data_IF_751462708864
#
_entry.id   IF_751462708864
#
_cell.length_a   1.000
_cell.length_b   1.000
_cell.length_c   1.000
_cell.angle_alpha   90.00
_cell.angle_beta   90.00
_cell.angle_gamma   90.00
#
_symmetry.space_group_name_H-M   'P 1'
#
loop_
_entity.id
_entity.type
_entity.pdbx_description
1 polymer ?
#
# COMPACT_ATOMS: atom_id res chain seq x y z
N UNK A 1 0.72 2.34 -4.71
CA UNK A 1 0.98 1.77 -5.67
C UNK A 1 -0.42 2.14 -7.03
N UNK A 2 -0.70 2.27 -8.17
CA UNK A 2 -1.89 2.32 -8.33
C UNK A 2 -3.19 1.29 -8.59
N UNK A 3 -4.13 1.54 -9.06
CA UNK A 3 -5.41 0.69 -9.13
C UNK A 3 -5.84 1.36 -10.37
N UNK A 4 -6.15 0.28 -10.91
CA UNK A 4 -7.04 0.79 -12.24
C UNK A 4 -7.71 -0.64 -13.08
N UNK A 5 -9.13 -0.18 -14.13
CA UNK A 5 -9.46 -1.28 -14.91
C UNK A 5 -8.37 -1.49 -16.05
N UNK A 6 -8.31 -2.96 -15.99
CA UNK A 6 -7.14 -3.52 -16.65
C UNK A 6 -7.17 -3.42 -18.43
N UNK A 7 -8.55 -2.89 -18.75
CA UNK A 7 -8.54 -2.50 -20.13
C UNK A 7 -8.68 -1.35 -20.50
N UNK A 8 -8.25 -0.69 -19.42
CA UNK A 8 -7.92 1.00 -19.73
C UNK A 8 -6.44 1.11 -19.85
N UNK A 9 -6.13 2.07 -20.89
CA UNK A 9 -5.00 2.45 -21.44
C UNK A 9 -4.24 3.28 -20.64
N UNK A 10 -3.25 2.48 -19.78
CA UNK A 10 -2.28 3.24 -19.18
C UNK A 10 -0.57 3.08 -19.56
N UNK A 11 -0.63 2.83 -20.45
CA UNK A 11 0.68 3.36 -20.77
C UNK A 11 1.50 4.47 -20.89
N UNK A 12 0.44 5.35 -20.57
CA UNK A 12 0.73 6.84 -19.65
C UNK A 12 -0.03 7.14 -18.81
N UNK A 13 0.81 7.53 -17.61
CA UNK A 13 -0.68 8.04 -16.33
C UNK A 13 -1.03 9.70 -16.33
N UNK A 14 0.02 10.20 -17.36
CA UNK A 14 -0.21 11.74 -17.40
C UNK A 14 -1.85 11.97 -18.15
N UNK A 15 -2.11 12.89 -17.39
CA UNK A 15 -2.98 13.89 -17.53
C UNK A 15 -4.64 12.75 -16.98
N UNK A 16 -4.13 11.73 -16.15
CA UNK A 16 -5.39 10.88 -15.85
C UNK A 16 -5.70 11.59 -14.58
N UNK A 17 -7.31 11.32 -14.42
CA UNK A 17 -8.10 11.36 -13.14
C UNK A 17 -7.83 10.54 -12.08
N UNK A 18 -7.19 11.06 -10.47
CA UNK A 18 -6.75 10.11 -9.61
C UNK A 18 -7.59 10.19 -8.59
N UNK A 19 -8.51 9.49 -8.20
CA UNK A 19 -9.47 9.20 -7.08
C UNK A 19 -8.25 9.40 -5.86
N UNK A 20 -8.67 9.76 -4.90
CA UNK A 20 -7.74 9.98 -3.31
C UNK A 20 -8.86 10.04 -1.97
N UNK A 21 -8.53 9.41 -1.53
CA UNK A 21 -9.40 9.46 0.12
C UNK A 21 -8.65 10.77 0.70
N UNK A 22 -10.20 11.64 0.92
CA UNK A 22 -9.89 12.92 1.70
C UNK A 22 -9.13 13.42 2.91
N UNK A 23 -8.19 14.28 3.21
CA UNK A 23 -7.21 14.49 3.82
C UNK A 23 -5.90 13.42 4.30
N UNK A 24 -5.28 12.13 2.95
CA UNK A 24 -4.26 11.54 3.15
C UNK A 24 -3.23 11.86 2.66
N UNK A 25 -2.16 11.08 3.06
CA UNK A 25 -0.81 11.98 2.35
C UNK A 25 -0.48 11.40 0.81
N UNK A 26 -1.46 10.46 0.18
CA UNK A 26 -1.49 10.88 -1.25
C UNK A 26 -1.81 11.68 -2.21
N UNK A 27 -2.36 12.74 -1.64
CA UNK A 27 -3.00 14.37 -2.14
C UNK A 27 -1.38 14.91 -2.12
N UNK A 28 -0.52 14.56 -1.63
CA UNK A 28 0.68 15.16 -1.45
C UNK A 28 1.89 14.77 -2.36
N UNK A 29 1.86 13.23 -2.79
CA UNK A 29 2.08 12.16 -3.45
C UNK A 29 1.73 12.58 -5.03
N UNK A 30 0.73 12.93 -5.31
CA UNK A 30 0.20 13.31 -6.56
C UNK A 30 0.19 15.05 -6.64
N UNK A 31 0.81 16.01 -6.01
CA UNK A 31 1.35 16.67 -6.20
C UNK A 31 2.58 16.73 -6.57
N UNK A 32 3.63 15.78 -5.87
CA UNK A 32 4.91 15.75 -6.35
C UNK A 32 5.17 15.20 -7.37
N UNK A 33 4.46 14.23 -7.74
CA UNK A 33 4.38 13.82 -8.85
C UNK A 33 4.28 14.63 -10.13
N UNK A 34 2.80 15.45 -10.39
CA UNK A 34 3.07 16.52 -11.10
C UNK A 34 4.20 16.97 -11.38
N UNK A 35 4.36 17.78 -10.46
CA UNK A 35 5.85 18.72 -10.23
C UNK A 35 7.43 17.80 -10.45
N UNK A 36 7.15 16.99 -10.22
CA UNK A 36 9.11 16.52 -10.70
C UNK A 36 8.60 15.25 -11.84
N UNK A 37 7.43 14.89 -12.44
CA UNK A 37 7.35 14.19 -13.55
C UNK A 37 6.08 14.82 -14.62
N UNK A 38 5.68 15.68 -14.02
CA UNK A 38 5.08 16.60 -15.13
C UNK A 38 3.79 15.51 -15.55
N UNK A 39 3.45 15.08 -14.80
CA UNK A 39 2.01 14.16 -15.74
C UNK A 39 1.10 14.89 -15.42
N UNK A 40 0.39 16.17 -14.98
CA UNK A 40 -0.72 16.52 -14.86
C UNK A 40 -2.09 15.55 -14.70
N UNK A 41 -1.54 15.66 -13.50
CA UNK A 41 -3.21 14.45 -12.88
C UNK A 41 -3.64 15.37 -12.10
N UNK A 42 -5.39 15.03 -12.46
CA UNK A 42 -6.08 15.82 -12.07
C UNK A 42 -6.54 14.67 -11.04
N UNK A 43 -7.51 15.48 -9.90
CA UNK A 43 -7.58 14.76 -8.09
C UNK A 43 -8.93 14.71 -7.99
N UNK A 44 -9.85 13.90 -7.56
CA UNK A 44 -10.98 13.69 -7.09
C UNK A 44 -10.67 13.28 -5.35
N UNK A 45 -11.66 13.86 -4.72
CA UNK A 45 -11.36 13.31 -3.07
C UNK A 45 -12.68 12.41 -2.91
N UNK A 46 -12.30 11.77 -2.27
CA UNK A 46 -13.62 10.61 -1.87
C UNK A 46 -13.43 10.74 -0.37
N UNK A 47 -14.67 10.51 0.20
CA UNK A 47 -14.63 10.74 1.59
C UNK A 47 -14.01 9.34 2.26
N UNK A 48 -13.98 8.33 2.00
CA UNK A 48 -12.89 7.20 2.14
C UNK A 48 -12.55 6.20 0.69
N UNK A 49 -11.84 5.53 1.34
CA UNK A 49 -11.09 4.09 0.60
C UNK A 49 -12.32 3.48 -0.03
N UNK A 50 -12.94 2.96 0.39
CA UNK A 50 -14.64 2.37 -0.59
C UNK A 50 -14.96 3.20 -1.74
N UNK A 51 -15.03 4.35 -1.10
CA UNK A 51 -15.57 5.39 -2.08
C UNK A 51 -14.65 6.06 -3.71
N UNK A 52 -13.77 6.11 -2.79
CA UNK A 52 -12.75 6.22 -3.81
C UNK A 52 -11.72 5.15 -4.69
N UNK A 53 -12.18 3.76 -4.56
CA UNK A 53 -12.23 2.43 -5.37
C UNK A 53 -13.28 2.11 -6.30
N UNK A 54 -14.52 2.71 -5.82
CA UNK A 54 -16.26 3.07 -6.59
C UNK A 54 -15.43 3.99 -7.64
N UNK A 55 -15.08 5.12 -7.19
CA UNK A 55 -15.05 5.82 -8.33
C UNK A 55 -14.32 5.74 -9.58
N UNK A 56 -13.42 4.70 -9.56
CA UNK A 56 -12.67 3.59 -10.69
C UNK A 56 -13.43 2.57 -11.10
N UNK A 57 -14.48 2.00 -10.46
CA UNK A 57 -15.35 1.05 -10.79
C UNK A 57 -16.50 1.57 -11.11
N UNK A 58 -16.79 2.60 -11.40
CA UNK A 58 -17.60 3.90 -11.79
C UNK A 58 -17.29 5.00 -13.25
N UNK A 59 -16.06 4.73 -13.38
CA UNK A 59 -15.56 5.41 -13.99
C UNK A 59 -15.54 7.05 -14.00
N UNK A 60 -15.79 7.53 -12.98
CA UNK A 60 -15.51 9.03 -12.32
C UNK A 60 -14.14 9.13 -12.34
N UNK A 61 -13.22 8.61 -11.98
CA UNK A 61 -11.96 8.26 -11.41
C UNK A 61 -11.15 7.23 -12.85
N UNK A 62 -9.89 7.37 -13.64
CA UNK A 62 -9.12 6.65 -13.86
C UNK A 62 -8.38 5.51 -13.32
N UNK A 63 -7.85 6.23 -11.98
CA UNK A 63 -6.71 5.81 -10.98
C UNK A 63 -7.31 5.68 -9.97
N UNK A 64 -6.67 4.92 -9.16
CA UNK A 64 -6.74 4.90 -7.47
C UNK A 64 -5.28 4.62 -6.79
N UNK A 65 -4.26 5.52 -6.29
CA UNK A 65 -3.50 5.80 -5.74
C UNK A 65 -3.72 5.56 -3.93
N UNK A 66 -3.16 4.42 -3.44
CA UNK A 66 -3.04 4.12 -2.39
C UNK A 66 -1.68 3.29 -1.68
N UNK A 67 -1.40 3.01 -0.54
CA UNK A 67 -0.76 1.62 -0.42
C UNK A 67 -1.22 0.02 -0.85
N UNK A 68 -0.17 -0.30 -1.15
CA UNK A 68 -0.76 -1.78 -1.98
C UNK A 68 -1.53 -2.55 -1.09
N UNK A 69 -1.15 -2.77 -0.16
CA UNK A 69 -2.04 -3.63 0.86
C UNK A 69 -3.67 -3.44 1.46
N UNK A 70 -4.01 -2.10 1.15
CA UNK A 70 -4.89 -1.29 1.18
C UNK A 70 -5.48 -1.28 -0.12
N UNK A 71 -4.58 -1.54 -1.75
CA UNK A 71 -5.52 -1.61 -2.46
C UNK A 71 -6.24 -2.61 -2.78
N UNK A 72 -5.10 -4.08 -2.69
CA UNK A 72 -5.88 -4.92 -2.77
C UNK A 72 -6.93 -5.50 -1.71
N UNK A 73 -7.21 -4.99 -0.22
CA UNK A 73 -7.55 -5.04 0.47
C UNK A 73 -9.45 -4.63 -0.34
N UNK A 74 -9.27 -3.66 -0.54
CA UNK A 74 -10.43 -2.55 -1.21
C UNK A 74 -10.54 -3.89 -2.61
N UNK A 75 -10.02 -4.03 -3.43
CA UNK A 75 -9.94 -5.42 -4.32
C UNK A 75 -10.99 -6.16 -4.46
N UNK A 76 -10.58 -6.68 -3.26
CA UNK A 76 -11.20 -7.81 -2.96
C UNK A 76 -12.69 -7.81 -2.48
N UNK A 77 -13.59 -6.95 -2.51
CA UNK A 77 -14.31 -6.44 -2.15
C UNK A 77 -15.76 -5.37 -3.19
N UNK A 78 -14.51 -5.45 -4.66
CA UNK A 78 -15.82 -5.15 -5.71
C UNK A 78 -16.32 -6.47 -6.10
N UNK A 79 -17.29 -5.97 -6.69
CA UNK A 79 -17.78 -7.37 -7.69
C UNK A 79 -17.22 -8.07 -8.78
N UNK A 80 -16.37 -7.15 -9.19
CA UNK A 80 -15.59 -8.25 -10.26
C UNK A 80 -13.80 -7.90 -10.51
N UNK A 81 -13.23 -8.20 -9.04
CA UNK A 81 -12.06 -7.92 -8.61
C UNK A 81 -11.06 -8.19 -9.84
N UNK A 82 -11.12 -9.34 -10.70
CA UNK A 82 -10.26 -9.81 -11.65
C UNK A 82 -10.17 -8.44 -12.72
N UNK A 83 -11.19 -7.61 -13.14
CA UNK A 83 -10.99 -6.74 -13.56
C UNK A 83 -10.37 -5.38 -13.12
N UNK A 84 -9.79 -5.25 -12.42
CA UNK A 84 -8.68 -4.36 -12.27
C UNK A 84 -7.34 -4.96 -11.80
N UNK A 85 -6.39 -4.11 -11.92
CA UNK A 85 -4.81 -4.18 -11.43
C UNK A 85 -4.71 -3.44 -10.79
N UNK A 86 -3.48 -3.99 -9.69
CA UNK A 86 -2.96 -2.88 -9.07
C UNK A 86 -1.22 -3.41 -9.36
N UNK A 87 -0.42 -2.36 -9.79
CA UNK A 87 0.66 -2.07 -10.24
C UNK A 87 1.76 -2.39 -9.52
N UNK A 88 2.59 -3.35 -10.13
CA UNK A 88 3.72 -3.68 -9.29
C UNK A 88 4.63 -2.17 -9.03
N UNK A 89 4.67 -1.36 -9.85
CA UNK A 89 6.04 -0.07 -10.14
C UNK A 89 5.10 0.65 -8.43
N UNK A 90 5.90 0.75 -7.73
CA UNK A 90 6.12 1.72 -6.68
C UNK A 90 6.22 3.06 -7.11
N UNK A 91 5.20 3.94 -6.80
CA UNK A 91 5.19 5.80 -6.72
C UNK A 91 5.89 6.21 -5.67
N UNK A 92 6.00 5.49 -4.35
CA UNK A 92 6.67 6.10 -3.17
C UNK A 92 6.61 4.31 -1.87
N UNK A 93 7.67 4.30 -1.35
CA UNK A 93 7.98 3.78 -0.45
C UNK A 93 8.02 4.36 1.02
N UNK A 94 6.78 4.24 1.91
CA UNK A 94 6.84 4.31 3.77
C UNK A 94 7.06 3.40 4.30
N UNK A 95 8.20 3.60 5.34
CA UNK A 95 8.24 2.66 6.15
C UNK A 95 7.30 2.58 7.17
N UNK A 96 6.89 1.59 7.82
CA UNK A 96 5.90 1.62 8.79
C UNK A 96 6.98 1.42 10.19
N UNK A 97 6.56 1.93 11.16
CA UNK A 97 7.10 2.26 12.50
C UNK A 97 6.49 1.35 13.75
N UNK A 98 7.06 1.10 14.56
CA UNK A 98 6.25 1.35 16.04
C UNK A 98 6.69 2.55 16.89
N UNK A 99 5.43 3.65 17.03
CA UNK A 99 5.72 4.82 17.93
C UNK A 99 5.86 4.24 19.13
N UNK A 100 6.98 4.88 19.80
CA UNK A 100 7.09 5.22 21.22
C UNK A 100 6.94 6.73 21.95
N UNK A 101 7.11 6.39 23.17
CA UNK A 101 7.98 8.06 23.60
C UNK A 101 8.83 8.28 23.39
N UNK A 102 9.33 9.75 23.27
CA UNK A 102 11.00 10.10 22.97
C UNK A 102 11.74 9.74 24.19
N UNK A 103 13.10 8.87 23.73
CA UNK A 103 13.80 8.71 24.88
C UNK A 103 13.59 7.51 25.69
N UNK A 104 12.42 6.90 25.90
CA UNK A 104 12.18 5.53 26.37
C UNK A 104 13.39 4.34 25.88
N UNK A 105 14.46 4.38 26.35
CA UNK A 105 15.69 3.17 25.42
C UNK A 105 15.03 2.49 26.07
N UNK A 106 14.37 1.94 27.01
CA UNK A 106 13.97 0.51 27.62
C UNK A 106 13.18 -0.20 26.69
N UNK A 107 12.25 0.00 26.48
CA UNK A 107 10.88 -0.14 24.90
C UNK A 107 12.04 -0.36 24.28
N UNK A 108 12.30 0.90 23.60
CA UNK A 108 12.65 0.48 22.04
C UNK A 108 13.57 -0.36 22.28
N UNK A 109 14.39 -1.02 22.87
CA UNK A 109 15.52 -2.07 22.89
C UNK A 109 14.34 -3.34 22.97
N UNK A 110 13.75 -3.09 23.32
CA UNK A 110 12.82 -4.52 24.32
C UNK A 110 11.92 -4.95 22.14
N UNK A 111 11.51 -3.92 22.15
CA UNK A 111 10.78 -3.93 20.69
C UNK A 111 11.88 -4.09 19.52
N UNK A 112 12.75 -3.99 19.41
CA UNK A 112 14.04 -3.88 18.42
C UNK A 112 14.31 -5.56 18.49
N UNK A 113 14.70 -5.89 19.73
CA UNK A 113 15.22 -7.32 20.02
C UNK A 113 14.01 -8.28 19.40
N UNK A 114 13.04 -7.97 20.05
CA UNK A 114 11.41 -8.48 19.57
C UNK A 114 11.83 -8.92 18.19
N UNK A 115 11.13 -7.78 17.38
CA UNK A 115 11.42 -7.57 15.62
C UNK A 115 12.31 -8.43 15.38
N UNK A 116 13.64 -8.45 15.31
CA UNK A 116 14.92 -8.21 14.77
C UNK A 116 14.71 -10.80 15.79
N UNK A 117 14.37 -11.04 16.59
CA UNK A 117 14.17 -12.16 16.91
C UNK A 117 13.05 -12.88 15.65
N UNK A 118 11.68 -12.20 15.84
CA UNK A 118 10.79 -12.60 14.77
C UNK A 118 11.33 -12.76 13.48
N UNK A 119 12.05 -12.13 12.97
CA UNK A 119 12.30 -12.25 11.12
C UNK A 119 13.75 -13.46 11.22
N UNK A 120 14.36 -13.11 12.16
CA UNK A 120 15.32 -14.31 12.83
C UNK A 120 15.31 -15.94 12.47
N UNK A 121 14.02 -16.23 13.26
CA UNK A 121 13.26 -17.28 13.51
C UNK A 121 12.39 -17.56 12.18
N UNK A 122 11.84 -16.91 11.76
CA UNK A 122 10.28 -16.80 10.40
C UNK A 122 9.79 -16.39 11.08
N UNK A 123 9.23 -16.20 12.17
CA UNK A 123 7.63 -16.38 12.98
C UNK A 123 7.28 -14.88 12.13
N UNK A 124 7.88 -13.78 11.57
CA UNK A 124 7.36 -13.10 10.50
C UNK A 124 6.82 -13.32 9.49
N UNK A 125 7.80 -14.37 8.89
CA UNK A 125 7.07 -15.00 7.51
C UNK A 125 5.39 -15.33 7.53
N UNK A 126 5.67 -16.33 8.97
CA UNK A 126 4.55 -17.50 9.52
C UNK A 126 3.05 -15.81 9.78
N UNK A 127 3.34 -14.87 10.38
CA UNK A 127 2.60 -13.79 10.22
C UNK A 127 2.22 -13.03 8.72
N UNK A 128 3.13 -13.14 7.85
CA UNK A 128 3.09 -12.28 6.59
C UNK A 128 2.14 -13.37 6.05
N UNK A 129 2.13 -14.84 6.22
CA UNK A 129 1.06 -15.77 5.59
C UNK A 129 0.30 -15.97 5.94
N UNK A 130 0.01 -15.60 7.52
CA UNK A 130 -1.22 -15.65 7.84
C UNK A 130 -2.12 -14.70 7.32
N UNK A 131 -2.07 -13.16 7.42
CA UNK A 131 -2.54 -11.76 7.36
C UNK A 131 -2.69 -11.86 5.51
N UNK A 132 -1.90 -12.37 4.85
CA UNK A 132 -1.92 -11.44 3.71
C UNK A 132 -1.94 -13.16 2.26
N UNK A 133 -1.97 -14.25 2.59
CA UNK A 133 -2.04 -15.01 1.94
C UNK A 133 -2.61 -16.26 2.42
N UNK A 134 -3.34 -16.41 3.41
CA UNK A 134 -4.31 -16.82 4.19
C UNK A 134 -5.94 -16.19 4.09
N UNK A 135 -6.97 -17.06 3.67
CA UNK A 135 -8.23 -16.59 4.14
C UNK A 135 -8.36 -15.84 5.50
N UNK A 136 -8.63 -15.11 5.90
CA UNK A 136 -9.24 -14.29 7.08
C UNK A 136 -10.62 -13.87 7.86
N UNK A 137 -10.92 -13.66 8.66
CA UNK A 137 -12.23 -13.41 9.02
C UNK A 137 -11.94 -11.70 9.07
N UNK A 138 -13.30 -11.43 8.74
CA UNK A 138 -15.11 -11.65 8.63
C UNK A 138 -14.57 -12.60 7.41
N UNK A 139 -14.29 -12.20 6.41
CA UNK A 139 -15.13 -12.24 4.65
C UNK A 139 -14.34 -14.00 4.17
N UNK A 140 -13.90 -14.39 5.00
CA UNK A 140 -12.74 -15.99 4.42
C UNK A 140 -12.28 -15.28 3.37
N UNK A 141 -11.53 -14.77 2.60
CA UNK A 141 -10.69 -14.10 1.90
C UNK A 141 -9.47 -14.24 1.89
N UNK A 142 -8.52 -14.73 1.10
CA UNK A 142 -6.67 -14.16 0.78
C UNK A 142 -7.00 -12.95 -0.03
N UNK A 143 -5.96 -12.11 0.29
CA UNK A 143 -5.76 -11.17 -0.21
C UNK A 143 -4.35 -11.32 -1.32
N UNK A 144 -3.91 -12.66 -1.62
CA UNK A 144 -2.85 -13.41 -1.96
C UNK A 144 -2.00 -12.92 -2.28
N UNK A 145 -1.46 -11.81 -1.20
CA UNK A 145 -0.53 -10.56 -1.86
C UNK A 145 1.01 -11.44 -1.59
N UNK A 146 2.19 -11.96 -2.19
CA UNK A 146 3.20 -12.44 -2.15
C UNK A 146 4.25 -10.83 -1.45
N UNK A 147 4.83 -11.10 -0.91
CA UNK A 147 5.98 -10.55 -0.24
C UNK A 147 7.00 -9.97 -1.69
N UNK A 148 7.19 -8.81 -1.79
CA UNK A 148 7.74 -7.99 -2.94
C UNK A 148 9.49 -8.33 -2.65
N UNK A 149 10.19 -7.68 -3.43
CA UNK A 149 11.51 -7.79 -3.56
C UNK A 149 12.41 -7.39 -2.39
N UNK A 150 11.31 -6.31 -1.88
CA UNK A 150 11.94 -4.83 -1.21
C UNK A 150 11.96 -5.77 0.33
N UNK A 151 10.69 -5.71 0.32
CA UNK A 151 10.09 -6.63 1.57
C UNK A 151 11.15 -7.90 2.30
N UNK A 152 11.14 -8.76 1.03
CA UNK A 152 11.93 -10.20 1.17
C UNK A 152 12.97 -9.39 1.34
N UNK A 153 14.31 -8.75 1.49
CA UNK A 153 14.69 -8.61 1.55
C UNK A 153 15.29 -7.75 3.09
N UNK A 154 13.97 -6.66 3.48
CA UNK A 154 14.04 -6.35 4.97
C UNK A 154 13.79 -8.01 5.58
N UNK A 155 13.19 -8.53 5.17
CA UNK A 155 12.95 -9.93 6.32
C UNK A 155 13.93 -10.85 6.37
N UNK A 156 15.17 -10.72 5.28
CA UNK A 156 16.88 -11.54 4.63
C UNK A 156 17.73 -10.49 6.47
N UNK A 157 17.45 -9.12 6.17
CA UNK A 157 18.40 -8.66 6.85
C UNK A 157 18.14 -7.81 7.46
N UNK A 158 17.13 -7.65 8.87
CA UNK A 158 17.00 -6.85 9.66
C UNK A 158 18.11 -5.80 10.26
N UNK A 159 17.81 -4.64 9.68
CA UNK A 159 18.46 -3.21 10.15
C UNK A 159 17.82 -2.47 11.11
N UNK A 160 18.64 -2.20 12.34
CA UNK A 160 18.40 -1.28 12.63
C UNK A 160 18.18 0.45 12.30
N UNK A 161 18.71 0.95 11.09
CA UNK A 161 18.80 1.95 10.95
C UNK A 161 17.44 2.35 10.67
N UNK A 162 17.44 3.46 11.30
CA UNK A 162 16.37 4.08 11.53
C UNK A 162 17.05 5.92 10.57
N UNK A 163 16.94 5.78 9.26
CA UNK A 163 17.17 6.81 8.56
C UNK A 163 17.28 8.51 9.26
N UNK A 164 18.24 8.82 9.51
CA UNK A 164 18.47 10.64 10.38
C UNK A 164 17.50 11.14 9.85
#
# INVERSE_FOLDING_TARGET
>A
KVFYDKDADLSLIKGKKVAVGKGTSTIKIVERLNKERLLNLSTIEEKDFPSAMQAVVEKRADIFILDDILLYSERSKVAEPDKYIVTNDFLSVEPLAVMMKKGDVEINKVVNKKIVEMINNGEINKLYAKWFQSPIYPTNKSLNIAPDALLTEVFRMPTHIVGN
#
